data_IF_556971083749
#
_entry.id   IF_556971083749
#
_cell.length_a   1.000
_cell.length_b   1.000
_cell.length_c   1.000
_cell.angle_alpha   90.00
_cell.angle_beta   90.00
_cell.angle_gamma   90.00
#
_symmetry.space_group_name_H-M   'P 1'
#
loop_
_entity.id
_entity.type
_entity.pdbx_description
1 polymer ?
#
# COMPACT_ATOMS: atom_id res chain seq x y z
N UNK A 1 -32.66 27.35 3.06
CA UNK A 1 -31.49 26.84 2.97
C UNK A 1 -30.29 27.68 4.09
N UNK A 2 -30.54 26.64 5.42
CA UNK A 2 -29.14 28.14 6.16
C UNK A 2 -27.97 28.11 5.93
N UNK A 3 -27.30 29.52 6.23
CA UNK A 3 -26.32 29.23 5.81
C UNK A 3 -25.39 29.03 6.59
N UNK A 4 -24.66 27.53 5.93
CA UNK A 4 -23.52 26.61 6.84
C UNK A 4 -22.48 27.29 6.62
N UNK A 5 -21.73 28.65 5.98
CA UNK A 5 -20.52 29.18 5.88
C UNK A 5 -19.91 29.37 7.18
N UNK A 6 -18.69 28.80 7.62
CA UNK A 6 -18.11 29.02 9.23
C UNK A 6 -17.62 27.63 9.86
N UNK A 7 -18.76 26.96 10.07
CA UNK A 7 -17.62 25.75 10.48
C UNK A 7 -17.07 24.53 9.63
N UNK A 8 -15.92 24.20 9.94
CA UNK A 8 -15.08 23.14 9.38
C UNK A 8 -16.04 22.18 9.33
N UNK A 9 -15.54 21.45 7.45
CA UNK A 9 -16.47 20.56 7.53
C UNK A 9 -15.97 19.11 8.33
N UNK A 10 -16.60 18.07 8.30
CA UNK A 10 -16.58 16.49 9.48
C UNK A 10 -16.19 15.74 8.34
N UNK A 11 -15.85 14.91 8.51
CA UNK A 11 -15.68 13.77 7.90
C UNK A 11 -15.24 12.77 9.06
N UNK A 12 -15.77 11.32 8.95
CA UNK A 12 -16.15 10.03 9.50
C UNK A 12 -15.11 9.23 8.72
N UNK A 13 -13.95 8.96 8.96
CA UNK A 13 -13.00 7.68 8.02
C UNK A 13 -13.23 6.62 8.86
N UNK A 14 -13.79 5.25 8.01
CA UNK A 14 -13.55 4.17 8.28
C UNK A 14 -12.54 2.95 8.01
N UNK A 15 -11.67 3.25 8.71
CA UNK A 15 -10.51 3.04 8.38
C UNK A 15 -9.44 1.79 9.08
N UNK A 16 -10.04 0.73 8.94
CA UNK A 16 -10.03 -0.34 10.03
C UNK A 16 -8.20 -0.52 10.30
N UNK A 17 -7.59 -0.71 9.41
CA UNK A 17 -5.82 -0.69 9.33
C UNK A 17 -5.65 0.95 9.28
N UNK A 18 -5.40 1.32 10.37
CA UNK A 18 -5.00 2.54 10.77
C UNK A 18 -3.16 2.46 11.69
N UNK A 19 -2.61 3.23 11.77
CA UNK A 19 -1.68 3.07 13.02
C UNK A 19 -1.83 2.78 14.11
N UNK A 20 -1.21 1.99 15.04
CA UNK A 20 0.24 1.43 14.51
C UNK A 20 0.59 0.12 13.84
N UNK A 21 -0.40 -0.04 12.94
CA UNK A 21 -0.84 -1.16 12.10
C UNK A 21 0.57 -1.20 10.82
N UNK A 22 1.29 -2.12 11.07
CA UNK A 22 1.90 -1.93 9.48
C UNK A 22 1.52 -2.95 7.66
N UNK A 23 0.13 -2.94 8.01
CA UNK A 23 -0.52 -3.62 6.62
C UNK A 23 -0.41 -2.75 5.85
N UNK A 24 -0.14 -3.28 4.73
CA UNK A 24 0.46 -2.26 3.14
C UNK A 24 -0.57 -0.85 3.07
N UNK A 25 -1.86 -0.81 3.41
CA UNK A 25 -2.98 0.07 3.04
C UNK A 25 -2.99 1.10 4.58
N UNK A 26 -2.00 0.90 5.29
CA UNK A 26 -2.20 2.19 6.67
C UNK A 26 -1.73 3.64 5.89
N UNK A 27 -0.40 3.54 5.25
CA UNK A 27 0.15 4.55 4.32
C UNK A 27 -0.76 5.29 3.87
N UNK A 28 -1.62 4.91 2.96
CA UNK A 28 -3.21 5.65 2.36
C UNK A 28 -4.03 6.29 3.32
N UNK A 29 -3.95 5.25 4.58
CA UNK A 29 -5.18 5.88 5.50
C UNK A 29 -5.09 6.91 6.28
N UNK A 30 -3.28 6.73 6.19
CA UNK A 30 -2.80 7.82 7.60
C UNK A 30 -2.73 9.22 6.44
N UNK A 31 -2.13 8.75 5.92
CA UNK A 31 -2.07 9.99 4.95
C UNK A 31 -3.33 11.17 4.18
N UNK A 32 -4.74 10.07 4.02
CA UNK A 32 -5.35 10.96 3.41
C UNK A 32 -6.16 11.16 4.56
N UNK A 33 -6.36 10.77 6.09
CA UNK A 33 -6.41 11.46 7.30
C UNK A 33 -5.53 12.74 7.55
N UNK A 34 -4.51 12.76 7.88
CA UNK A 34 -3.01 13.90 7.53
C UNK A 34 -3.68 14.56 6.44
N UNK A 35 -3.68 14.69 5.34
CA UNK A 35 -4.09 15.45 4.40
C UNK A 35 -5.61 16.25 4.27
N UNK A 36 -6.46 15.69 4.55
CA UNK A 36 -8.07 16.23 5.14
C UNK A 36 -7.36 17.28 6.24
N UNK A 37 -6.60 16.88 7.65
CA UNK A 37 -6.73 18.17 8.05
C UNK A 37 -5.86 19.00 7.81
N UNK A 38 -5.62 19.48 7.16
CA UNK A 38 -4.38 19.98 6.55
C UNK A 38 -5.17 21.12 5.15
N UNK A 39 -6.60 20.19 4.90
CA UNK A 39 -7.58 20.93 4.03
C UNK A 39 -8.83 21.55 4.58
N UNK A 40 -8.87 21.72 5.99
CA UNK A 40 -9.28 22.24 7.18
C UNK A 40 -10.18 21.45 7.16
N UNK A 41 -10.20 20.09 7.21
CA UNK A 41 -11.44 18.67 8.01
C UNK A 41 -11.71 18.36 9.14
N UNK A 42 -12.57 18.10 9.99
CA UNK A 42 -12.18 17.93 11.29
C UNK A 42 -12.65 16.62 11.54
N UNK A 43 -11.60 15.74 11.70
CA UNK A 43 -11.36 14.09 10.71
C UNK A 43 -11.20 13.13 12.27
N UNK A 44 -12.38 12.05 11.93
CA UNK A 44 -12.80 11.04 13.26
C UNK A 44 -12.36 9.68 12.56
N UNK A 45 -11.21 8.96 12.91
CA UNK A 45 -11.06 7.97 12.09
C UNK A 45 -11.25 6.69 12.79
N UNK A 46 -12.15 6.32 12.66
CA UNK A 46 -12.62 4.62 13.42
C UNK A 46 -11.90 3.54 12.80
N UNK A 47 -10.93 3.01 13.41
CA UNK A 47 -9.45 1.94 13.60
C UNK A 47 -10.34 0.45 14.24
N UNK A 48 -9.27 -0.51 13.76
CA UNK A 48 -9.61 -1.87 14.74
C UNK A 48 -9.24 -1.92 16.06
N UNK A 49 -9.34 -2.23 16.75
CA UNK A 49 -8.86 -2.50 18.12
C UNK A 49 -7.26 -2.31 18.54
N UNK A 50 -6.56 -1.85 19.55
CA UNK A 50 -5.03 -2.09 19.45
C UNK A 50 -4.67 -3.65 19.95
N UNK A 51 -5.88 -4.26 20.68
CA UNK A 51 -5.69 -6.08 21.31
C UNK A 51 -5.80 -6.63 19.89
N UNK A 52 -6.57 -6.37 18.86
CA UNK A 52 -6.34 -7.04 17.31
C UNK A 52 -5.26 -7.02 16.91
N UNK A 53 -4.57 -5.56 16.53
CA UNK A 53 -3.35 -5.18 15.88
C UNK A 53 -2.21 -6.27 16.49
N UNK A 54 -1.97 -5.86 18.22
CA UNK A 54 -0.86 -6.43 19.42
C UNK A 54 -1.17 -7.99 19.25
N UNK A 55 -2.33 -8.66 19.84
CA UNK A 55 -1.84 -10.27 20.15
C UNK A 55 -2.62 -10.71 18.37
N UNK A 56 -3.18 -10.58 17.38
CA UNK A 56 -3.54 -10.97 16.65
C UNK A 56 -2.88 -11.11 15.14
N UNK A 57 -2.36 -9.94 14.95
CA UNK A 57 -1.77 -9.57 13.87
C UNK A 57 -0.55 -9.54 13.67
N UNK A 58 0.21 -8.72 15.59
CA UNK A 58 1.71 -9.03 15.98
C UNK A 58 2.36 -8.17 14.77
N UNK A 59 2.15 -7.08 13.84
CA UNK A 59 2.72 -6.47 13.19
C UNK A 59 2.47 -5.22 13.37
N UNK A 60 3.02 -4.19 14.08
CA UNK A 60 2.83 -3.35 14.05
C UNK A 60 4.22 -2.20 14.51
N UNK A 61 3.81 -0.91 13.97
CA UNK A 61 5.34 0.13 14.16
C UNK A 61 4.28 1.41 15.29
N UNK A 62 5.36 1.78 16.27
CA UNK A 62 5.11 2.68 16.97
C UNK A 62 5.40 4.21 16.52
N UNK A 63 6.27 4.33 15.72
CA UNK A 63 6.75 5.21 15.16
C UNK A 63 5.58 5.58 14.19
N UNK A 64 5.25 5.10 13.68
CA UNK A 64 3.92 5.33 12.53
C UNK A 64 3.01 6.08 13.15
N UNK A 65 2.74 5.63 14.48
CA UNK A 65 1.80 6.56 14.73
C UNK A 65 2.17 7.98 15.85
N UNK A 66 3.10 8.38 15.51
CA UNK A 66 3.67 9.77 15.75
C UNK A 66 3.31 10.28 14.49
N UNK A 67 3.64 9.80 13.15
CA UNK A 67 3.01 10.93 11.95
C UNK A 67 1.81 11.57 11.65
N UNK A 68 0.99 10.68 12.52
CA UNK A 68 -0.59 10.74 12.71
C UNK A 68 -0.64 12.46 12.93
N UNK A 69 -1.45 13.37 12.57
CA UNK A 69 -1.83 14.50 13.12
C UNK A 69 -2.76 14.14 14.26
N UNK A 70 -2.45 15.05 15.52
CA UNK A 70 -2.69 15.09 16.35
C UNK A 70 -4.45 15.36 16.93
N UNK A 71 -4.67 16.38 15.73
CA UNK A 71 -5.95 16.66 15.96
C UNK A 71 -6.83 15.56 15.13
N UNK A 72 -6.56 14.50 15.35
CA UNK A 72 -7.17 13.50 14.20
C UNK A 72 -7.47 12.58 15.70
N UNK A 73 -8.98 12.65 15.71
CA UNK A 73 -9.49 11.96 16.67
C UNK A 73 -9.46 10.18 16.24
N UNK A 74 -8.72 9.52 16.52
CA UNK A 74 -9.36 7.93 16.32
C UNK A 74 -9.54 7.21 17.28
N UNK A 75 -10.77 6.74 17.27
CA UNK A 75 -11.80 5.91 17.99
C UNK A 75 -11.50 4.70 17.16
N UNK A 76 -11.82 3.38 18.18
CA UNK A 76 -11.65 1.40 18.27
C UNK A 76 -12.63 0.59 18.88
N UNK A 77 -13.68 0.87 17.55
CA UNK A 77 -15.26 0.12 18.16
C UNK A 77 -14.52 -1.17 18.28
N UNK A 78 -15.44 -1.92 19.36
CA UNK A 78 -15.10 -3.47 19.89
C UNK A 78 -14.68 -4.39 18.33
N UNK A 79 -14.32 -5.45 18.11
CA UNK A 79 -14.30 -6.26 17.22
C UNK A 79 -14.69 -7.80 18.00
N UNK A 80 -15.37 -8.48 17.74
CA UNK A 80 -15.84 -10.12 18.40
C UNK A 80 -15.29 -10.28 16.95
N UNK A 81 -14.61 -11.40 16.61
CA UNK A 81 -14.37 -12.28 15.75
C UNK A 81 -14.56 -13.97 16.15
N UNK A 82 -15.79 -14.63 15.81
CA UNK A 82 -15.50 -15.95 15.91
C UNK A 82 -14.47 -16.83 15.63
N UNK A 83 -13.26 -16.87 14.02
CA UNK A 83 -12.94 -17.61 14.31
C UNK A 83 -11.74 -17.68 14.08
N UNK A 84 -11.53 -16.21 14.80
CA UNK A 84 -10.09 -15.78 15.53
C UNK A 84 -9.73 -15.97 17.34
N UNK A 85 -10.93 -16.01 17.91
CA UNK A 85 -10.82 -16.79 19.76
C UNK A 85 -10.69 -18.15 19.56
N UNK A 86 -9.60 -18.75 20.10
CA UNK A 86 -9.68 -20.02 20.30
C UNK A 86 -9.27 -20.14 21.75
N UNK A 87 -9.20 -19.11 22.35
CA UNK A 87 -9.53 -19.13 24.24
C UNK A 87 -11.00 -19.32 24.68
N UNK A 88 -11.49 -20.20 25.42
CA UNK A 88 -12.93 -20.10 25.99
C UNK A 88 -13.37 -18.84 26.92
N UNK A 89 -11.96 -18.59 27.55
CA UNK A 89 -11.99 -17.56 28.38
C UNK A 89 -12.68 -16.44 27.60
N UNK A 90 -11.98 -15.99 26.56
CA UNK A 90 -12.05 -14.87 25.72
C UNK A 90 -13.79 -15.00 25.00
N UNK A 91 -14.36 -15.84 25.41
CA UNK A 91 -16.17 -16.17 24.52
C UNK A 91 -16.96 -15.62 25.35
N UNK A 92 -18.00 -14.90 24.58
CA UNK A 92 -19.03 -14.26 25.58
C UNK A 92 -20.28 -15.32 25.72
N UNK A 93 -20.53 -15.03 26.79
CA UNK A 93 -21.61 -16.03 27.04
C UNK A 93 -22.41 -16.74 26.39
N UNK A 94 -23.27 -16.34 25.30
CA UNK A 94 -23.59 -16.89 24.83
C UNK A 94 -23.29 -17.82 23.37
N UNK A 95 -21.63 -17.50 23.37
CA UNK A 95 -20.81 -18.75 22.65
C UNK A 95 -20.16 -19.51 23.85
N UNK A 96 -20.25 -19.42 25.17
CA UNK A 96 -19.46 -20.20 25.68
C UNK A 96 -20.83 -21.61 26.15
N UNK A 97 -21.75 -20.56 26.64
CA UNK A 97 -23.10 -21.34 26.90
C UNK A 97 -24.04 -22.52 25.71
N UNK A 98 -23.71 -21.71 24.14
CA UNK A 98 -24.30 -22.50 23.17
C UNK A 98 -23.69 -22.41 21.75
N UNK A 99 -22.31 -23.48 21.98
CA UNK A 99 -21.85 -23.04 20.95
C UNK A 99 -21.82 -23.78 19.62
N UNK A 100 -22.43 -24.71 19.91
CA UNK A 100 -23.16 -25.40 18.27
C UNK A 100 -24.01 -23.57 17.27
N UNK A 101 -24.86 -23.24 18.31
CA UNK A 101 -25.74 -22.22 18.08
C UNK A 101 -25.30 -21.05 17.56
N UNK A 102 -24.59 -20.50 18.32
CA UNK A 102 -23.14 -19.62 18.10
C UNK A 102 -22.45 -19.66 16.62
N UNK A 103 -21.99 -21.28 16.71
CA UNK A 103 -21.24 -21.43 15.02
C UNK A 103 -22.37 -21.32 13.95
N UNK A 104 -23.74 -22.09 14.37
CA UNK A 104 -24.85 -21.73 13.12
C UNK A 104 -25.12 -20.46 12.83
N UNK A 105 -25.14 -19.77 13.76
CA UNK A 105 -25.68 -18.14 13.78
C UNK A 105 -24.68 -17.19 12.83
N UNK A 106 -23.34 -17.35 13.13
CA UNK A 106 -22.32 -17.11 12.23
C UNK A 106 -22.28 -17.47 11.31
N UNK A 107 -22.16 -18.46 10.88
CA UNK A 107 -22.46 -19.24 9.45
C UNK A 107 -23.73 -18.71 8.48
N UNK A 108 -24.94 -18.93 9.18
CA UNK A 108 -25.67 -17.99 8.31
C UNK A 108 -25.98 -16.37 8.14
N UNK A 109 -24.51 -15.45 9.28
CA UNK A 109 -24.39 -14.22 9.00
C UNK A 109 -23.48 -13.89 8.19
N UNK A 110 -22.35 -14.88 7.92
CA UNK A 110 -21.82 -15.13 6.52
C UNK A 110 -22.55 -15.27 5.14
N UNK A 111 -23.51 -16.27 4.88
CA UNK A 111 -24.09 -16.88 3.84
C UNK A 111 -25.08 -16.19 3.72
N UNK A 112 -25.94 -15.63 4.30
CA UNK A 112 -27.64 -14.86 4.34
C UNK A 112 -27.92 -13.17 4.43
N UNK A 113 -26.96 -13.05 5.27
CA UNK A 113 -27.01 -11.80 5.48
C UNK A 113 -25.40 -10.77 5.24
N UNK A 114 -24.55 -10.67 5.73
CA UNK A 114 -23.57 -10.02 5.09
C UNK A 114 -22.20 -10.97 5.39
N UNK A 115 -21.45 -11.22 4.00
CA UNK A 115 -20.49 -11.81 3.94
C UNK A 115 -19.06 -11.41 4.15
N UNK A 116 -18.46 -10.95 5.33
CA UNK A 116 -17.97 -10.57 5.97
C UNK A 116 -17.79 -10.58 7.56
N UNK A 117 -16.06 -11.20 7.45
CA UNK A 117 -15.64 -11.77 8.84
C UNK A 117 -15.42 -10.45 9.99
N UNK A 118 -15.38 -9.04 9.35
CA UNK A 118 -15.15 -8.12 10.37
C UNK A 118 -16.85 -7.46 10.73
N UNK A 119 -17.97 -7.96 10.05
CA UNK A 119 -19.18 -7.46 10.34
C UNK A 119 -19.73 -7.25 11.73
N UNK A 120 -18.97 -7.65 12.74
CA UNK A 120 -19.26 -7.42 13.99
C UNK A 120 -18.60 -5.90 14.32
N UNK A 121 -17.06 -5.44 14.18
CA UNK A 121 -16.37 -3.86 13.85
C UNK A 121 -17.44 -3.23 13.38
N UNK A 122 -17.89 -3.94 11.90
CA UNK A 122 -19.01 -2.75 11.01
C UNK A 122 -20.08 -2.45 12.33
N UNK A 123 -20.55 -2.94 12.99
CA UNK A 123 -22.01 -2.46 13.67
C UNK A 123 -21.46 -2.01 14.57
N UNK A 124 -20.53 -2.54 15.73
CA UNK A 124 -19.99 -1.80 16.46
C UNK A 124 -19.73 -0.10 16.14
N UNK A 125 -19.12 -0.05 14.63
CA UNK A 125 -18.71 1.38 14.37
C UNK A 125 -19.66 2.24 13.98
N UNK A 126 -20.89 1.40 13.43
CA UNK A 126 -22.14 2.07 13.19
C UNK A 126 -22.46 2.37 14.60
N UNK A 127 -22.62 2.09 15.81
CA UNK A 127 -23.55 2.66 16.60
C UNK A 127 -22.45 3.92 17.60
N UNK A 128 -21.56 3.61 17.57
CA UNK A 128 -20.53 4.83 17.58
C UNK A 128 -20.67 5.98 17.16
N UNK A 129 -20.89 5.85 15.62
CA UNK A 129 -21.18 6.62 14.81
C UNK A 129 -21.92 7.22 15.07
N UNK A 130 -23.79 6.63 14.87
CA UNK A 130 -24.39 7.65 15.69
C UNK A 130 -24.56 8.06 16.65
N UNK A 131 -23.52 7.93 17.26
CA UNK A 131 -23.76 8.60 18.92
C UNK A 131 -22.76 9.74 18.75
N UNK A 132 -21.46 9.84 18.07
CA UNK A 132 -20.85 10.62 17.92
C UNK A 132 -21.70 11.95 16.87
N UNK A 133 -22.50 11.62 16.20
CA UNK A 133 -23.17 12.45 15.05
C UNK A 133 -24.14 12.66 15.62
N UNK A 134 -25.18 12.04 17.10
CA UNK A 134 -26.25 12.84 17.65
C UNK A 134 -25.69 14.45 18.43
N UNK A 135 -24.49 14.47 18.59
CA UNK A 135 -23.51 15.32 19.47
C UNK A 135 -23.19 16.44 18.52
N UNK A 136 -22.83 15.99 17.31
CA UNK A 136 -22.37 16.86 16.61
C UNK A 136 -21.49 16.10 14.41
N UNK A 137 -22.79 16.57 14.16
CA UNK A 137 -22.79 15.69 12.87
C UNK A 137 -21.75 15.69 11.91
N UNK A 138 -21.69 14.31 11.06
CA UNK A 138 -20.67 14.34 10.24
C UNK A 138 -20.98 14.84 8.83
N UNK A 139 -20.73 15.51 7.90
CA UNK A 139 -20.88 15.72 7.04
C UNK A 139 -20.90 15.07 5.85
N UNK A 140 -19.94 14.13 5.71
CA UNK A 140 -19.53 12.71 4.49
C UNK A 140 -18.81 11.78 5.59
N UNK A 141 -19.06 10.56 5.07
CA UNK A 141 -17.82 9.35 5.56
C UNK A 141 -17.06 8.80 4.73
N UNK A 142 -15.99 8.68 4.62
CA UNK A 142 -15.41 7.71 3.49
C UNK A 142 -14.93 6.56 4.51
N UNK A 143 -15.02 5.25 3.59
CA UNK A 143 -14.57 4.42 4.08
C UNK A 143 -13.75 2.91 2.83
N UNK A 144 -12.58 2.97 3.83
CA UNK A 144 -11.15 2.54 2.48
C UNK A 144 -11.52 0.40 2.76
N UNK A 145 -11.53 -0.52 2.05
CA UNK A 145 -11.53 -1.42 2.01
C UNK A 145 -10.21 -2.12 1.31
N UNK A 146 -9.82 -2.82 1.91
CA UNK A 146 -10.36 -4.22 2.98
C UNK A 146 -9.73 -3.39 4.43
N UNK A 147 -10.64 -4.32 5.19
CA UNK A 147 -11.55 -5.28 5.29
C UNK A 147 -12.97 -4.32 4.47
N UNK A 148 -13.81 -4.75 3.71
CA UNK A 148 -14.74 -4.65 3.16
C UNK A 148 -15.91 -4.23 4.24
N UNK A 149 -16.04 -4.45 5.34
CA UNK A 149 -16.95 -4.26 6.35
C UNK A 149 -17.15 -2.74 6.93
N UNK A 150 -15.76 -1.81 6.24
CA UNK A 150 -16.03 -0.56 6.26
C UNK A 150 -17.51 0.01 5.48
N UNK A 151 -17.07 -0.31 4.48
CA UNK A 151 -18.73 -0.34 3.14
C UNK A 151 -19.60 -0.55 3.50
N UNK A 152 -19.54 -1.68 4.71
CA UNK A 152 -21.24 -2.18 5.01
C UNK A 152 -22.17 -1.38 6.06
N UNK A 153 -20.78 -0.69 7.04
CA UNK A 153 -20.50 0.27 8.01
C UNK A 153 -21.22 1.43 7.96
N UNK A 154 -20.40 2.05 6.26
CA UNK A 154 -20.54 3.35 5.96
C UNK A 154 -22.44 3.48 5.23
N UNK A 155 -22.60 2.32 4.62
CA UNK A 155 -23.97 2.11 3.92
C UNK A 155 -25.22 2.08 4.80
N UNK A 156 -24.77 1.39 5.76
CA UNK A 156 -25.67 1.34 6.84
C UNK A 156 -25.77 2.71 7.70
N UNK A 157 -24.99 3.36 8.17
CA UNK A 157 -24.96 4.73 8.68
C UNK A 157 -25.58 5.49 7.85
N UNK A 158 -25.49 5.48 6.32
CA UNK A 158 -26.16 6.46 5.42
C UNK A 158 -27.78 6.09 5.26
N UNK A 159 -28.33 4.70 5.59
CA UNK A 159 -29.41 4.16 5.72
C UNK A 159 -30.22 5.36 6.91
N UNK A 160 -29.43 5.56 7.73
CA UNK A 160 -29.68 5.72 9.29
C UNK A 160 -29.96 7.18 9.25
N UNK A 161 -28.77 8.12 8.97
CA UNK A 161 -28.87 9.08 8.83
C UNK A 161 -28.70 10.28 7.78
N UNK A 162 -28.84 9.94 6.62
CA UNK A 162 -28.54 10.15 5.34
C UNK A 162 -27.38 11.21 4.93
N UNK A 163 -25.92 10.97 5.88
CA UNK A 163 -24.97 11.37 5.03
C UNK A 163 -24.03 10.79 4.36
N UNK A 164 -23.92 11.60 2.95
CA UNK A 164 -23.59 10.77 1.92
C UNK A 164 -22.09 9.78 2.67
N UNK A 165 -21.39 9.05 1.63
CA UNK A 165 -20.08 8.50 1.64
C UNK A 165 -19.51 8.07 0.40
N UNK A 166 -18.16 7.89 0.73
CA UNK A 166 -17.54 7.08 -0.39
C UNK A 166 -16.91 6.02 -0.07
N UNK A 167 -16.60 5.46 -1.39
CA UNK A 167 -16.21 3.74 -1.06
C UNK A 167 -14.52 3.88 -1.82
N UNK A 168 -13.55 3.75 -0.73
CA UNK A 168 -12.01 3.61 -1.43
C UNK A 168 -11.98 2.27 -1.61
N UNK A 169 -11.74 1.81 -2.89
CA UNK A 169 -11.37 0.89 -3.31
C UNK A 169 -9.77 0.65 -3.41
N UNK A 170 -9.05 0.11 -2.70
CA UNK A 170 -7.89 -0.21 -2.23
C UNK A 170 -7.37 -1.68 -3.05
N UNK A 171 -8.32 -2.27 -2.69
CA UNK A 171 -8.47 -3.98 -3.19
C UNK A 171 -9.98 -3.62 -3.52
N UNK A 172 -10.08 -4.98 -4.16
CA UNK A 172 -11.48 -5.64 -4.76
C UNK A 172 -12.20 -6.42 -3.99
N UNK A 173 -13.53 -6.49 -3.63
CA UNK A 173 -14.37 -7.62 -2.52
C UNK A 173 -14.81 -8.44 -3.26
N UNK A 174 -15.24 -8.32 -4.52
CA UNK A 174 -15.87 -9.43 -5.55
C UNK A 174 -14.52 -9.83 -6.74
N UNK A 175 -13.74 -8.84 -7.12
CA UNK A 175 -12.17 -9.66 -7.93
C UNK A 175 -11.33 -9.91 -7.11
N UNK A 176 -10.71 -11.46 -7.69
CA UNK A 176 -9.49 -12.24 -6.91
C UNK A 176 -8.48 -11.41 -7.81
N UNK A 177 -7.60 -10.24 -7.88
CA UNK A 177 -7.18 -9.24 -8.37
C UNK A 177 -5.63 -10.07 -8.74
N UNK A 178 -5.39 -11.11 -8.26
CA UNK A 178 -4.22 -12.18 -8.90
C UNK A 178 -4.59 -12.99 -9.71
N UNK A 179 -5.30 -13.37 -9.88
CA UNK A 179 -5.89 -14.32 -10.58
C UNK A 179 -7.14 -14.20 -12.43
N UNK A 180 -7.37 -12.56 -11.89
CA UNK A 180 -7.86 -11.98 -12.62
C UNK A 180 -9.32 -12.72 -12.75
N UNK A 181 -10.26 -13.38 -11.87
CA UNK A 181 -11.33 -14.04 -12.12
C UNK A 181 -12.65 -13.30 -10.70
N UNK A 182 -13.79 -13.90 -10.70
CA UNK A 182 -14.30 -13.13 -9.76
C UNK A 182 -14.11 -14.04 -8.42
N UNK A 183 -13.81 -13.45 -7.22
CA UNK A 183 -13.56 -13.97 -6.01
C UNK A 183 -15.01 -14.96 -5.41
N UNK A 184 -15.97 -14.96 -5.88
CA UNK A 184 -16.99 -15.25 -5.59
C UNK A 184 -17.85 -16.09 -6.96
N UNK A 185 -18.92 -17.20 -6.26
CA UNK A 185 -19.62 -17.72 -7.63
C UNK A 185 -20.37 -16.60 -8.18
N UNK A 186 -21.45 -16.89 -9.14
CA UNK A 186 -22.11 -16.11 -9.61
C UNK A 186 -23.62 -15.58 -8.80
N UNK A 187 -24.07 -16.53 -8.24
CA UNK A 187 -25.18 -16.14 -7.07
C UNK A 187 -24.89 -15.65 -5.89
N UNK A 188 -23.24 -15.60 -5.43
CA UNK A 188 -22.77 -15.70 -4.17
C UNK A 188 -24.01 -13.86 -3.78
N UNK A 189 -23.90 -14.08 -2.26
CA UNK A 189 -24.86 -12.92 -2.18
C UNK A 189 -23.79 -11.54 -1.99
N UNK A 190 -22.41 -11.47 -1.84
CA UNK A 190 -21.53 -10.08 -2.36
C UNK A 190 -21.67 -9.60 -3.21
N UNK A 191 -22.20 -9.89 -4.67
CA UNK A 191 -22.81 -9.56 -5.71
C UNK A 191 -23.95 -8.28 -5.77
N UNK A 192 -25.03 -8.93 -4.85
CA UNK A 192 -25.88 -8.23 -4.38
C UNK A 192 -25.41 -6.98 -3.69
N UNK A 193 -24.62 -7.14 -2.32
CA UNK A 193 -24.70 -6.19 -1.38
C UNK A 193 -23.32 -5.40 -1.92
N UNK A 194 -22.49 -5.83 -2.87
CA UNK A 194 -21.63 -4.82 -3.55
C UNK A 194 -22.37 -3.49 -4.67
N UNK A 195 -23.30 -4.16 -5.21
CA UNK A 195 -23.97 -3.43 -5.93
C UNK A 195 -24.66 -2.66 -5.43
N UNK A 196 -25.66 -3.14 -3.78
CA UNK A 196 -25.83 -2.42 -3.11
C UNK A 196 -25.50 -0.87 -2.57
N UNK A 197 -24.28 -1.13 -2.24
CA UNK A 197 -23.52 0.09 -1.81
C UNK A 197 -22.83 0.93 -2.40
N UNK A 198 -22.43 0.49 -3.82
CA UNK A 198 -22.17 1.56 -4.95
C UNK A 198 -23.14 2.21 -5.25
N UNK A 199 -24.51 1.42 -5.61
CA UNK A 199 -25.58 2.34 -5.88
C UNK A 199 -26.06 3.65 -5.10
N UNK A 200 -25.74 3.10 -3.66
CA UNK A 200 -26.13 4.58 -2.90
C UNK A 200 -24.57 5.60 -2.24
N UNK A 201 -23.37 4.50 -2.45
CA UNK A 201 -22.04 5.34 -2.51
C UNK A 201 -22.51 6.67 -3.49
N UNK A 202 -21.66 7.81 -2.87
CA UNK A 202 -21.97 9.54 -3.49
C UNK A 202 -20.69 9.38 -4.76
N UNK A 203 -19.38 8.54 -4.34
CA UNK A 203 -18.70 8.20 -5.18
C UNK A 203 -17.91 7.36 -4.68
N UNK A 204 -16.95 6.33 -5.34
CA UNK A 204 -16.47 4.91 -5.49
C UNK A 204 -14.57 5.84 -6.10
N UNK A 205 -13.31 5.32 -5.41
CA UNK A 205 -12.55 5.53 -5.64
C UNK A 205 -11.90 4.25 -5.88
N UNK A 206 -10.68 4.13 -7.14
CA UNK A 206 -9.65 3.23 -7.21
C UNK A 206 -8.20 3.62 -7.29
N UNK A 207 -7.74 2.42 -7.16
CA UNK A 207 -6.15 2.56 -6.76
C UNK A 207 -5.49 2.82 -8.58
N UNK A 208 -6.19 2.32 -9.80
CA UNK A 208 -5.77 2.27 -10.98
C UNK A 208 -7.43 2.37 -12.05
N UNK A 209 -6.86 2.72 -13.09
CA UNK A 209 -7.46 2.45 -14.02
C UNK A 209 -8.33 0.94 -14.65
N UNK A 210 -7.61 -0.01 -14.34
CA UNK A 210 -7.73 -1.43 -14.42
C UNK A 210 -8.82 -1.48 -13.46
N UNK A 211 -8.87 -1.57 -12.46
CA UNK A 211 -9.74 -1.78 -11.48
C UNK A 211 -11.02 -1.16 -11.27
N UNK A 212 -11.09 0.37 -11.54
CA UNK A 212 -12.10 1.32 -11.78
C UNK A 212 -12.86 0.45 -13.16
N UNK A 213 -11.90 0.35 -14.46
CA UNK A 213 -12.65 -0.22 -15.86
C UNK A 213 -13.63 -1.53 -15.28
N UNK A 214 -12.78 -2.75 -14.75
CA UNK A 214 -13.50 -3.86 -14.35
C UNK A 214 -15.08 -2.97 -13.35
N UNK A 215 -14.79 -2.63 -12.60
CA UNK A 215 -16.38 -1.83 -11.69
C UNK A 215 -17.45 -1.63 -12.33
N UNK A 216 -16.64 -0.39 -13.43
CA UNK A 216 -17.49 0.21 -14.35
C UNK A 216 -17.96 -0.68 -15.06
N UNK A 217 -17.53 -1.61 -16.15
CA UNK A 217 -18.48 -2.63 -16.81
C UNK A 217 -19.47 -3.30 -15.98
N UNK A 218 -18.83 -3.61 -15.43
CA UNK A 218 -20.04 -4.68 -14.33
C UNK A 218 -21.18 -3.68 -13.42
N UNK A 219 -21.09 -2.32 -13.11
CA UNK A 219 -21.56 -1.34 -12.53
C UNK A 219 -21.82 -0.02 -13.45
N UNK A 220 -22.33 -0.48 -14.80
CA UNK A 220 -22.96 0.74 -15.61
C UNK A 220 -23.31 1.63 -15.08
N UNK A 221 -24.16 1.87 -14.20
CA UNK A 221 -25.23 3.11 -13.60
C UNK A 221 -25.01 3.38 -12.54
N UNK A 222 -23.69 3.39 -12.47
CA UNK A 222 -22.86 4.30 -11.45
C UNK A 222 -21.47 4.25 -11.94
N UNK A 223 -20.75 4.49 -13.32
CA UNK A 223 -19.31 4.43 -13.72
C UNK A 223 -19.05 5.84 -13.58
N UNK A 224 -19.95 6.88 -13.51
CA UNK A 224 -19.65 8.31 -13.98
C UNK A 224 -19.58 9.10 -12.27
N UNK A 225 -19.62 8.51 -11.28
CA UNK A 225 -19.21 8.46 -9.96
C UNK A 225 -17.84 7.49 -9.38
N UNK A 226 -17.59 6.70 -10.28
CA UNK A 226 -16.35 6.05 -9.94
C UNK A 226 -14.59 7.27 -10.66
N UNK A 227 -13.63 7.09 -9.50
CA UNK A 227 -12.91 8.02 -10.46
C UNK A 227 -11.04 6.89 -9.75
N UNK A 228 -10.28 7.55 -10.38
CA UNK A 228 -9.32 6.83 -9.52
C UNK A 228 -8.35 7.82 -8.82
N UNK A 229 -8.01 7.29 -7.88
CA UNK A 229 -6.46 8.30 -7.03
C UNK A 229 -5.44 7.11 -6.74
N UNK A 230 -4.45 7.10 -7.37
CA UNK A 230 -3.60 6.20 -7.26
C UNK A 230 -2.98 6.23 -6.01
N UNK A 231 -2.26 4.88 -5.59
CA UNK A 231 -1.27 4.90 -4.25
C UNK A 231 -0.10 6.12 -4.89
N UNK A 232 0.10 6.62 -3.98
CA UNK A 232 0.83 7.82 -3.96
C UNK A 232 2.98 7.64 -2.81
N UNK A 233 3.74 8.10 -2.77
CA UNK A 233 4.67 8.28 -2.05
C UNK A 233 4.52 9.33 -1.31
N UNK A 234 4.51 9.22 0.24
CA UNK A 234 4.78 10.16 1.66
C UNK A 234 5.90 10.86 1.47
N UNK A 235 6.47 12.16 1.18
CA UNK A 235 7.40 12.90 1.54
C UNK A 235 7.86 12.92 3.32
N UNK A 236 7.15 12.36 4.06
CA UNK A 236 7.02 12.84 5.67
C UNK A 236 7.43 11.36 6.00
N UNK A 237 7.41 10.29 5.45
CA UNK A 237 8.18 8.94 5.92
C UNK A 237 9.31 8.57 5.12
N UNK A 238 9.39 9.40 3.84
CA UNK A 238 10.62 9.11 3.43
C UNK A 238 11.95 10.48 3.69
N UNK A 239 13.08 9.92 4.61
CA UNK A 239 13.60 10.58 4.74
C UNK A 239 14.35 11.88 3.68
N UNK A 240 14.25 13.10 4.06
CA UNK A 240 14.93 13.79 2.90
C UNK A 240 16.21 14.10 2.83
N UNK A 241 17.00 14.05 1.79
CA UNK A 241 18.64 13.33 1.70
C UNK A 241 19.12 14.36 2.70
N UNK A 242 19.03 15.61 2.72
CA UNK A 242 19.52 17.10 2.95
C UNK A 242 19.50 17.07 4.96
N UNK A 243 18.43 16.00 5.53
CA UNK A 243 18.46 16.09 7.04
C UNK A 243 19.77 14.97 7.42
N UNK A 244 20.26 14.07 6.41
CA UNK A 244 21.22 13.09 6.78
C UNK A 244 22.61 13.88 7.26
N UNK A 245 23.06 14.82 6.14
CA UNK A 245 24.32 15.43 6.21
C UNK A 245 24.33 16.00 7.77
N UNK A 246 23.49 16.12 9.14
CA UNK A 246 24.34 16.88 10.26
C UNK A 246 24.36 15.89 11.48
N UNK A 247 24.65 14.64 11.26
CA UNK A 247 25.48 13.48 12.30
C UNK A 247 26.76 13.42 12.00
N UNK A 248 27.64 14.12 12.47
CA UNK A 248 28.72 14.21 13.04
C UNK A 248 29.50 12.54 12.84
N UNK A 249 30.65 12.75 11.89
CA UNK A 249 32.31 12.43 11.43
C UNK A 249 32.71 13.14 11.13
N UNK A 250 34.04 13.41 12.06
CA UNK A 250 35.44 13.91 11.54
C UNK A 250 36.03 13.82 10.39
N UNK A 251 36.61 14.39 9.78
CA UNK A 251 37.07 14.06 8.22
C UNK A 251 38.31 13.05 8.85
N UNK A 252 38.58 12.16 8.68
CA UNK A 252 39.93 11.00 8.87
C UNK A 252 40.29 11.50 7.57
N UNK A 253 41.49 12.27 7.34
CA UNK A 253 42.72 12.42 6.52
C UNK A 253 43.15 11.48 6.31
N UNK A 254 42.70 10.38 5.16
CA UNK A 254 43.40 9.51 4.62
C UNK A 254 44.20 10.30 2.96
N UNK A 255 45.47 9.74 2.82
CA UNK A 255 46.45 10.70 2.22
C UNK A 255 45.57 10.18 0.73
N UNK A 256 46.00 10.55 -0.07
CA UNK A 256 45.97 10.81 -1.67
C UNK A 256 46.79 10.09 -2.10
N UNK A 257 46.48 8.57 -2.32
CA UNK A 257 47.19 7.77 -3.16
C UNK A 257 46.58 7.72 -4.68
N UNK A 258 47.57 8.34 -4.83
CA UNK A 258 47.37 8.68 -7.09
C UNK A 258 47.26 6.82 -7.14
N UNK A 259 45.78 6.06 -7.11
CA UNK A 259 45.85 4.73 -7.90
C UNK A 259 44.92 5.07 -8.72
N UNK A 260 44.38 4.46 -9.86
CA UNK A 260 43.52 3.97 -10.71
C UNK A 260 41.89 4.15 -9.81
N UNK A 261 41.30 4.98 -10.05
CA UNK A 261 40.38 5.32 -9.70
C UNK A 261 39.31 3.91 -9.37
N UNK A 262 39.55 2.63 -8.90
CA UNK A 262 38.36 1.56 -8.97
C UNK A 262 36.92 2.03 -8.62
N UNK A 263 36.38 2.13 -9.36
CA UNK A 263 34.64 2.12 -9.56
C UNK A 263 34.62 1.28 -8.53
N UNK A 264 33.19 1.91 -7.26
CA UNK A 264 32.67 0.89 -6.70
C UNK A 264 31.80 0.09 -6.96
N UNK A 265 31.80 -0.98 -6.82
CA UNK A 265 30.66 -2.20 -7.52
C UNK A 265 29.39 -1.40 -7.29
N UNK A 266 28.69 -1.84 -8.24
CA UNK A 266 26.97 -1.00 -8.24
C UNK A 266 26.36 -2.29 -7.62
N UNK A 267 25.14 -1.19 -7.35
CA UNK A 267 24.71 -1.75 -5.70
C UNK A 267 23.17 -1.74 -6.84
N UNK A 268 22.71 -2.65 -7.20
CA UNK A 268 20.65 -3.04 -7.58
C UNK A 268 20.57 -3.70 -5.91
N UNK A 269 19.17 -3.08 -5.96
CA UNK A 269 18.28 -3.29 -4.63
C UNK A 269 17.28 -3.49 -4.80
N UNK A 270 16.81 -4.55 -4.41
CA UNK A 270 15.31 -4.95 -4.44
C UNK A 270 15.03 -4.70 -2.57
N UNK A 271 13.49 -4.46 -2.64
CA UNK A 271 12.94 -3.93 -1.27
C UNK A 271 11.63 -4.29 -1.71
N UNK A 272 11.27 -5.64 -0.26
CA UNK A 272 10.05 -6.12 -0.09
C UNK A 272 9.99 -7.06 0.00
N UNK A 273 8.65 -7.90 0.64
CA UNK A 273 8.60 -9.37 1.01
C UNK A 273 8.67 -9.98 -0.40
N UNK A 274 9.24 -10.85 -0.63
CA UNK A 274 9.28 -11.43 -1.53
C UNK A 274 8.48 -12.70 -1.03
N UNK A 275 7.85 -13.51 -2.88
CA UNK A 275 6.42 -14.19 -2.54
C UNK A 275 6.89 -15.27 -3.54
N UNK A 276 6.78 -16.77 -3.92
CA UNK A 276 6.70 -17.34 -4.70
C UNK A 276 5.70 -17.47 -6.42
N UNK A 277 5.07 -16.25 -6.30
CA UNK A 277 3.90 -15.68 -7.26
C UNK A 277 4.81 -14.84 -8.04
N UNK A 278 5.86 -14.44 -7.38
CA UNK A 278 6.85 -13.44 -8.31
C UNK A 278 7.84 -13.99 -8.78
N UNK A 279 8.05 -13.86 -10.03
CA UNK A 279 9.50 -13.74 -11.03
C UNK A 279 10.96 -13.47 -10.12
N UNK A 280 11.23 -14.88 -9.05
CA UNK A 280 12.34 -14.25 -8.27
C UNK A 280 13.52 -15.02 -8.84
N UNK A 281 13.10 -16.52 -9.67
CA UNK A 281 14.09 -17.34 -10.81
C UNK A 281 14.30 -16.40 -11.90
N UNK A 282 13.67 -15.73 -12.57
CA UNK A 282 13.76 -15.30 -13.89
C UNK A 282 14.87 -13.58 -13.11
N UNK A 283 14.26 -13.26 -12.01
CA UNK A 283 15.09 -11.90 -11.46
C UNK A 283 16.46 -12.51 -11.31
N UNK A 284 17.45 -13.37 -10.90
CA UNK A 284 17.97 -13.80 -10.30
C UNK A 284 18.90 -14.77 -11.24
N UNK A 285 18.52 -15.36 -12.20
CA UNK A 285 19.36 -15.78 -13.75
C UNK A 285 19.53 -14.72 -14.21
N UNK A 286 18.60 -13.46 -14.52
CA UNK A 286 18.55 -12.59 -15.39
C UNK A 286 20.31 -11.86 -14.83
N UNK A 287 20.24 -11.70 -13.92
CA UNK A 287 21.35 -10.52 -12.74
C UNK A 287 22.79 -11.38 -13.22
N UNK A 288 22.58 -12.35 -12.98
CA UNK A 288 23.69 -13.30 -13.28
C UNK A 288 24.07 -13.69 -14.24
N UNK A 289 23.38 -13.74 -15.40
CA UNK A 289 23.57 -13.16 -17.15
C UNK A 289 24.36 -11.62 -17.30
N UNK A 290 23.90 -10.65 -16.68
CA UNK A 290 24.04 -9.36 -16.45
C UNK A 290 25.65 -8.87 -15.79
N UNK A 291 25.88 -9.65 -14.95
CA UNK A 291 27.18 -9.55 -14.48
C UNK A 291 28.26 -10.26 -15.07
N UNK A 292 28.24 -10.89 -16.59
CA UNK A 292 28.88 -10.94 -17.74
C UNK A 292 29.67 -10.39 -18.56
N UNK A 293 28.48 -8.98 -18.41
CA UNK A 293 29.08 -7.90 -19.28
C UNK A 293 30.44 -6.89 -17.95
N UNK A 294 31.46 -6.75 -18.72
CA UNK A 294 32.68 -5.63 -17.88
C UNK A 294 31.38 -5.31 -17.37
N UNK A 295 30.73 -4.60 -17.12
CA UNK A 295 30.34 -3.07 -16.98
C UNK A 295 29.83 -3.29 -15.61
N UNK A 296 28.94 -4.81 -15.61
CA UNK A 296 28.44 -5.14 -14.00
C UNK A 296 29.20 -6.72 -13.98
N UNK A 297 30.50 -6.47 -13.83
CA UNK A 297 31.07 -7.81 -13.24
C UNK A 297 31.34 -7.24 -11.76
N UNK A 298 31.49 -6.61 -11.25
CA UNK A 298 31.57 -6.37 -10.06
C UNK A 298 30.19 -6.02 -9.29
N UNK A 299 28.93 -5.98 -10.27
CA UNK A 299 27.92 -5.18 -9.38
C UNK A 299 27.17 -6.60 -8.28
N UNK A 300 26.23 -5.92 -7.32
CA UNK A 300 25.49 -6.65 -6.58
C UNK A 300 23.97 -6.57 -6.64
N UNK A 301 23.21 -7.77 -6.58
CA UNK A 301 22.05 -7.33 -6.05
C UNK A 301 21.68 -7.86 -5.18
N UNK A 302 21.16 -6.82 -3.77
CA UNK A 302 21.01 -6.58 -2.79
C UNK A 302 19.35 -7.01 -2.19
N UNK A 303 19.07 -7.84 -1.57
CA UNK A 303 17.26 -8.39 -1.27
C UNK A 303 17.02 -7.61 0.28
N UNK A 304 16.47 -6.61 -0.14
CA UNK A 304 16.00 -6.47 1.53
C UNK A 304 14.57 -6.46 1.81
N UNK A 305 14.33 -7.55 2.85
CA UNK A 305 13.03 -8.25 3.21
C UNK A 305 12.35 -9.05 3.30
N UNK A 306 11.41 -9.70 3.48
CA UNK A 306 11.26 -11.31 4.46
C UNK A 306 11.04 -11.99 3.29
N UNK A 307 11.73 -13.11 3.04
CA UNK A 307 11.42 -14.66 2.15
C UNK A 307 9.97 -14.70 2.57
N UNK A 308 8.87 -14.20 1.90
CA UNK A 308 7.58 -15.24 2.01
C UNK A 308 6.64 -14.69 3.25
N UNK A 309 5.35 -15.24 3.25
CA UNK A 309 4.63 -14.82 4.81
C UNK A 309 5.08 -16.00 5.17
N UNK A 310 4.94 -17.39 5.29
CA UNK A 310 4.17 -18.84 5.36
C UNK A 310 6.30 -19.35 6.05
N UNK A 311 5.82 -19.70 7.41
CA UNK A 311 6.92 -20.68 7.82
C UNK A 311 8.25 -21.62 6.48
N UNK A 312 7.46 -22.19 5.73
CA UNK A 312 8.33 -22.93 4.59
C UNK A 312 8.80 -21.71 3.43
N UNK A 313 8.60 -20.87 3.73
CA UNK A 313 8.60 -19.83 2.67
C UNK A 313 10.11 -19.67 2.16
N UNK A 314 10.88 -19.24 3.44
CA UNK A 314 12.08 -19.17 3.23
C UNK A 314 13.19 -19.75 2.31
N UNK A 315 12.69 -21.74 2.56
CA UNK A 315 13.45 -22.55 1.80
C UNK A 315 13.26 -22.81 0.92
N UNK A 316 12.54 -22.32 0.41
CA UNK A 316 11.34 -22.12 -1.08
C UNK A 316 12.61 -21.13 -1.93
N UNK A 317 12.56 -19.75 -1.58
CA UNK A 317 12.68 -18.57 -1.92
C UNK A 317 14.21 -18.50 -2.04
N UNK A 318 15.10 -19.29 -1.57
CA UNK A 318 16.02 -19.28 -0.50
C UNK A 318 17.01 -20.17 -2.16
N UNK A 319 15.82 -21.33 -2.65
CA UNK A 319 16.97 -22.03 -3.34
C UNK A 319 16.46 -21.56 -4.80
N UNK A 320 15.06 -21.02 -5.17
CA UNK A 320 14.89 -19.90 -6.12
C UNK A 320 15.73 -19.34 -6.48
N UNK A 321 16.56 -18.71 -5.98
CA UNK A 321 17.22 -17.31 -5.46
C UNK A 321 19.27 -17.96 -5.59
N UNK A 322 19.03 -19.20 -5.68
CA UNK A 322 20.23 -20.03 -5.62
C UNK A 322 20.76 -19.74 -4.49
N UNK A 323 20.87 -19.51 -3.51
CA UNK A 323 21.42 -18.90 -1.99
C UNK A 323 21.49 -20.26 -1.48
N UNK A 324 23.22 -19.43 -0.53
CA UNK A 324 22.97 -21.28 0.43
C UNK A 324 22.24 -20.84 1.85
N UNK A 325 22.19 -21.99 2.34
CA UNK A 325 21.78 -21.66 3.79
C UNK A 325 21.87 -21.04 4.62
N UNK A 326 23.84 -20.44 4.52
CA UNK A 326 24.26 -19.90 5.61
C UNK A 326 23.57 -18.75 5.96
N UNK A 327 23.44 -17.58 6.70
CA UNK A 327 23.05 -16.44 6.95
C UNK A 327 22.91 -15.20 6.22
N UNK A 328 22.50 -14.48 6.51
CA UNK A 328 22.55 -13.17 5.75
C UNK A 328 23.77 -12.67 5.69
N UNK A 329 24.23 -12.47 4.80
CA UNK A 329 26.05 -12.25 4.14
C UNK A 329 26.62 -13.26 3.06
N UNK A 330 26.21 -14.58 3.02
CA UNK A 330 26.90 -15.50 2.38
C UNK A 330 26.53 -15.07 0.74
N UNK A 331 27.57 -15.96 -0.22
CA UNK A 331 27.03 -16.41 -1.39
C UNK A 331 27.22 -15.25 -2.51
N UNK A 332 27.55 -14.00 -2.28
CA UNK A 332 27.75 -12.82 -2.86
C UNK A 332 28.67 -12.69 -3.83
N UNK A 333 30.03 -13.77 -3.43
CA UNK A 333 31.25 -13.34 -4.12
C UNK A 333 31.10 -14.46 -5.91
N UNK A 334 30.24 -15.50 -5.80
CA UNK A 334 30.21 -16.13 -7.23
C UNK A 334 29.27 -15.58 -7.57
N UNK A 335 27.57 -15.28 -6.96
CA UNK A 335 26.64 -15.39 -7.79
C UNK A 335 25.79 -13.71 -8.13
N UNK A 336 26.69 -12.66 -7.36
CA UNK A 336 26.53 -11.10 -7.05
C UNK A 336 25.43 -11.30 -6.53
N UNK A 337 24.35 -12.06 -5.37
CA UNK A 337 23.03 -12.14 -5.00
C UNK A 337 23.40 -11.70 -3.75
N UNK A 338 22.92 -10.83 -2.87
CA UNK A 338 23.23 -10.65 -1.34
C UNK A 338 21.46 -10.59 -0.98
N UNK A 339 21.32 -11.28 0.39
CA UNK A 339 20.31 -11.72 0.65
C UNK A 339 20.71 -10.38 2.33
N UNK A 340 20.17 -9.21 2.44
CA UNK A 340 20.11 -8.57 3.68
C UNK A 340 19.25 -8.63 5.09
N UNK A 341 18.03 -9.60 4.51
CA UNK A 341 17.39 -9.49 5.53
C UNK A 341 16.00 -8.11 5.68
N UNK A 342 14.97 -8.35 6.53
CA UNK A 342 13.68 -7.22 6.57
C UNK A 342 15.04 -5.81 7.29
N UNK A 343 14.66 -4.46 6.86
CA UNK A 343 14.82 -3.22 7.13
C UNK A 343 13.48 -2.71 7.87
N UNK A 344 14.09 -1.73 8.37
CA UNK A 344 12.58 -1.13 9.19
C UNK A 344 11.73 0.18 8.36
N UNK A 345 10.93 0.54 8.45
CA UNK A 345 10.49 1.50 7.61
C UNK A 345 11.24 3.07 7.61
N UNK A 346 12.35 3.45 8.74
CA UNK A 346 13.14 4.36 8.79
C UNK A 346 14.63 4.39 7.96
N UNK A 347 14.59 2.95 8.01
CA UNK A 347 15.94 2.84 7.07
C UNK A 347 15.78 2.10 5.66
N UNK A 348 14.52 2.49 5.20
CA UNK A 348 14.31 2.01 3.82
C UNK A 348 15.02 3.50 3.15
N UNK A 349 15.22 4.65 2.81
CA UNK A 349 15.01 5.68 2.51
C UNK A 349 16.53 5.54 2.49
N UNK A 350 17.22 4.98 3.56
CA UNK A 350 18.70 5.21 3.46
C UNK A 350 19.27 3.63 2.14
N UNK A 351 18.51 2.77 2.03
CA UNK A 351 19.16 1.35 1.11
C UNK A 351 18.48 2.34 -0.34
N UNK A 352 17.35 2.72 -0.13
CA UNK A 352 17.03 3.90 -1.37
C UNK A 352 18.33 4.74 -2.13
N UNK A 353 18.47 5.29 -1.27
CA UNK A 353 19.71 6.29 -1.02
C UNK A 353 21.26 5.50 -1.96
N UNK A 354 21.30 4.17 -1.11
CA UNK A 354 22.86 3.70 -1.51
C UNK A 354 22.52 2.95 -2.36
N UNK A 355 21.87 3.02 -3.23
CA UNK A 355 21.22 1.81 -4.33
C UNK A 355 21.66 2.68 -5.41
N UNK A 356 22.11 2.16 -6.53
CA UNK A 356 22.54 2.67 -7.74
C UNK A 356 21.51 2.54 -9.02
N UNK A 357 20.49 1.12 -9.08
CA UNK A 357 19.36 0.82 -9.10
C UNK A 357 18.34 0.09 -8.69
N UNK A 358 16.97 0.32 -8.23
CA UNK A 358 16.31 -0.13 -8.14
C UNK A 358 15.31 -1.33 -8.92
N UNK A 359 14.83 -2.24 -8.07
CA UNK A 359 14.60 -3.51 -8.92
C UNK A 359 13.43 -3.38 -8.22
N UNK A 360 12.06 -3.72 -9.36
CA UNK A 360 10.94 -3.57 -9.18
C UNK A 360 10.65 -4.96 -9.55
N UNK A 361 9.80 -5.85 -8.65
CA UNK A 361 9.26 -7.32 -8.64
C UNK A 361 8.09 -7.45 -8.78
N UNK A 362 7.31 -8.02 -9.80
CA UNK A 362 5.90 -7.85 -9.34
C UNK A 362 5.21 -9.37 -10.20
N UNK A 363 4.63 -10.05 -8.94
CA UNK A 363 4.11 -11.34 -9.67
C UNK A 363 2.94 -11.68 -10.68
N UNK A 364 2.43 -10.81 -11.06
CA UNK A 364 1.33 -10.20 -12.02
C UNK A 364 0.57 -9.73 -10.89
N UNK A 365 -0.55 -9.18 -11.87
CA UNK A 365 -1.38 -7.69 -11.13
C UNK A 365 -1.76 -6.91 -11.85
N UNK A 366 -3.04 -6.82 -12.91
CA UNK A 366 -3.18 -6.19 -13.87
C UNK A 366 -4.06 -4.72 -12.55
N UNK A 367 -4.96 -5.26 -11.79
CA UNK A 367 -5.39 -4.30 -10.75
C UNK A 367 -4.62 -3.89 -9.52
N UNK A 368 -3.17 -4.07 -9.54
CA UNK A 368 -2.60 -4.28 -8.17
C UNK A 368 -1.26 -3.15 -8.64
N UNK A 369 -1.04 -1.91 -7.84
CA UNK A 369 -0.13 -1.03 -7.80
C UNK A 369 0.26 -1.40 -6.68
N UNK A 370 1.47 -1.40 -6.48
CA UNK A 370 2.24 -1.32 -5.72
C UNK A 370 2.81 0.05 -5.19
N UNK A 371 2.95 0.45 -4.03
CA UNK A 371 3.29 1.82 -3.26
C UNK A 371 4.96 2.02 -3.57
N UNK A 372 5.80 0.90 -3.33
CA UNK A 372 7.41 1.17 -3.76
C UNK A 372 7.63 1.51 -4.87
N UNK A 373 6.61 1.82 -6.15
CA UNK A 373 6.95 2.22 -7.46
C UNK A 373 7.05 3.58 -7.24
N UNK A 374 6.05 4.25 -6.67
CA UNK A 374 6.25 5.90 -6.66
C UNK A 374 7.35 6.18 -5.55
N UNK A 375 7.67 5.62 -4.07
CA UNK A 375 8.83 5.43 -3.61
C UNK A 375 9.99 5.52 -4.62
N UNK A 376 10.08 4.63 -5.31
CA UNK A 376 11.48 3.98 -6.20
C UNK A 376 11.12 5.45 -7.16
N UNK A 377 10.20 5.71 -8.04
CA UNK A 377 10.34 6.80 -8.83
C UNK A 377 10.82 8.43 -7.87
N UNK A 378 10.70 8.77 -6.72
CA UNK A 378 11.12 9.63 -6.36
C UNK A 378 12.35 10.35 -5.75
N UNK A 379 13.14 8.90 -5.74
CA UNK A 379 14.50 8.71 -5.21
C UNK A 379 15.14 9.03 -6.39
N UNK A 380 14.57 9.05 -7.88
CA UNK A 380 15.45 9.57 -9.47
C UNK A 380 16.49 8.77 -9.29
N UNK A 381 16.17 7.04 -9.26
CA UNK A 381 16.91 6.26 -9.82
C UNK A 381 16.93 5.32 -10.96
N UNK A 382 17.60 4.75 -11.67
CA UNK A 382 17.33 3.60 -13.07
C UNK A 382 16.35 2.83 -12.39
N UNK A 383 15.28 2.68 -12.73
CA UNK A 383 14.59 1.25 -12.28
C UNK A 383 14.59 0.00 -13.41
N UNK A 384 14.90 -0.83 -13.24
CA UNK A 384 14.37 -2.30 -13.66
C UNK A 384 13.54 -2.85 -13.38
N UNK A 385 12.48 -3.21 -14.55
CA UNK A 385 11.25 -3.98 -13.89
C UNK A 385 11.31 -5.28 -14.21
N UNK A 386 11.05 -6.14 -13.43
CA UNK A 386 10.63 -7.66 -13.85
C UNK A 386 9.40 -7.82 -13.28
N UNK A 387 8.65 -8.26 -14.37
CA UNK A 387 7.28 -8.70 -14.35
C UNK A 387 6.82 -9.54 -15.63
N UNK A 388 5.74 -10.29 -15.60
CA UNK A 388 5.01 -10.25 -16.97
C UNK A 388 4.41 -8.78 -17.73
N UNK A 389 3.92 -8.70 -18.76
CA UNK A 389 3.30 -7.86 -19.68
C UNK A 389 2.17 -7.74 -19.01
N UNK A 390 1.83 -6.16 -18.77
CA UNK A 390 0.39 -6.01 -18.78
C UNK A 390 0.03 -5.57 -17.45
N UNK A 391 1.02 -5.34 -16.81
CA UNK A 391 0.74 -4.90 -14.84
C UNK A 391 0.56 -3.80 -14.87
N UNK A 392 -0.37 -3.42 -14.16
CA UNK A 392 -1.08 -1.86 -13.84
C UNK A 392 -0.36 -0.98 -13.60
N UNK A 393 1.18 -1.35 -13.03
CA UNK A 393 2.77 -0.19 -12.54
C UNK A 393 3.55 -0.11 -13.33
N UNK A 394 3.28 -0.83 -15.27
CA UNK A 394 3.98 0.07 -16.60
C UNK A 394 2.73 1.09 -16.77
N UNK A 395 1.67 1.26 -16.31
CA UNK A 395 0.95 2.58 -16.58
C UNK A 395 1.63 4.29 -15.70
N UNK A 396 2.09 3.27 -14.74
CA UNK A 396 2.61 4.32 -13.63
C UNK A 396 3.79 5.03 -14.16
N UNK A 397 4.90 3.95 -14.52
CA UNK A 397 6.23 3.83 -14.80
C UNK A 397 6.57 4.68 -16.49
N UNK A 398 5.49 4.52 -16.72
CA UNK A 398 5.28 5.00 -18.42
C UNK A 398 5.58 6.33 -18.41
N UNK A 399 6.67 6.97 -18.96
CA UNK A 399 7.26 8.35 -19.05
C UNK A 399 8.03 8.57 -17.85
N UNK A 400 8.28 7.69 -16.91
CA UNK A 400 9.49 7.86 -16.48
C UNK A 400 11.13 7.71 -16.75
N UNK A 401 12.05 8.43 -16.81
CA UNK A 401 13.03 8.63 -18.09
C UNK A 401 13.98 7.75 -17.85
N UNK A 402 14.26 7.20 -16.53
CA UNK A 402 15.07 6.02 -16.15
C UNK A 402 14.85 4.90 -15.61
N UNK A 403 13.21 4.20 -16.47
CA UNK A 403 12.45 3.47 -16.23
C UNK A 403 13.49 2.24 -17.83
N UNK A 404 13.91 1.26 -17.17
CA UNK A 404 14.45 -0.23 -18.35
C UNK A 404 13.57 -1.58 -18.08
N UNK A 405 13.18 -1.93 -18.93
CA UNK A 405 11.76 -2.65 -18.66
C UNK A 405 12.29 -3.62 -19.92
N UNK A 406 12.07 -4.95 -19.95
CA UNK A 406 12.26 -6.22 -20.96
C UNK A 406 10.82 -6.16 -21.39
N UNK A 407 9.52 -6.24 -21.12
CA UNK A 407 8.57 -6.09 -21.25
C UNK A 407 8.12 -7.79 -21.35
N UNK A 408 8.81 -8.44 -20.99
CA UNK A 408 8.96 -10.06 -21.02
C UNK A 408 9.40 -10.67 -19.92
N UNK A 409 9.39 -11.92 -19.65
CA UNK A 409 9.87 -12.87 -18.51
C UNK A 409 11.29 -13.48 -19.40
N UNK A 410 11.53 -12.87 -20.23
CA UNK A 410 12.80 -13.32 -21.09
C UNK A 410 13.71 -13.39 -20.40
N UNK A 411 14.42 -14.15 -19.68
CA UNK A 411 15.94 -14.25 -18.78
C UNK A 411 16.86 -13.08 -19.79
N UNK A 412 16.88 -13.20 -21.45
CA UNK A 412 18.10 -12.71 -21.50
C UNK A 412 17.47 -11.46 -21.83
N UNK A 413 16.75 -11.08 -21.95
CA UNK A 413 15.58 -9.69 -22.27
C UNK A 413 15.96 -8.93 -20.88
N UNK A 414 15.46 -9.76 -19.68
CA UNK A 414 15.94 -8.83 -18.49
C UNK A 414 17.21 -8.56 -18.20
N UNK A 415 17.84 -9.76 -18.89
CA UNK A 415 19.43 -9.51 -18.40
C UNK A 415 20.21 -7.91 -19.27
N UNK A 416 19.59 -7.76 -20.55
CA UNK A 416 20.02 -6.78 -21.12
C UNK A 416 19.56 -5.63 -20.58
N UNK A 417 18.29 -5.33 -20.35
CA UNK A 417 17.80 -4.36 -19.31
C UNK A 417 18.25 -3.99 -18.50
N UNK A 418 18.87 -5.08 -17.16
CA UNK A 418 19.86 -4.94 -16.36
C UNK A 418 21.01 -4.37 -16.58
N UNK A 419 21.63 -4.58 -17.56
CA UNK A 419 22.98 -3.62 -18.31
C UNK A 419 22.80 -2.49 -18.40
N UNK A 420 21.85 -2.19 -19.32
CA UNK A 420 20.84 -0.35 -19.99
C UNK A 420 20.88 -0.21 -18.48
N UNK A 421 20.24 -0.10 -17.62
CA UNK A 421 19.93 0.10 -16.06
C UNK A 421 21.56 0.45 -15.27
N UNK A 422 22.37 -0.41 -15.35
CA UNK A 422 23.27 -0.22 -14.65
C UNK A 422 24.52 0.70 -15.17
N UNK A 423 24.51 0.59 -16.89
CA UNK A 423 25.35 1.77 -17.52
C UNK A 423 24.53 3.40 -17.14
N UNK A 424 23.27 3.32 -17.34
CA UNK A 424 22.86 4.45 -17.37
C UNK A 424 23.30 4.84 -15.72
N UNK A 425 23.09 4.05 -14.44
CA UNK A 425 23.22 4.30 -13.01
C UNK A 425 24.52 4.88 -13.14
N UNK A 426 25.50 5.12 -13.68
CA UNK A 426 27.42 4.89 -13.57
C UNK A 426 27.39 6.18 -14.60
N UNK A 427 26.53 6.36 -15.41
CA UNK A 427 26.48 7.81 -15.94
C UNK A 427 25.94 9.22 -15.62
N UNK A 428 24.80 8.52 -14.33
CA UNK A 428 23.64 9.43 -14.00
C UNK A 428 23.77 10.78 -13.73
N UNK A 429 23.96 11.80 -14.45
CA UNK A 429 24.07 13.69 -13.67
C UNK A 429 23.11 14.05 -12.63
N UNK A 430 23.53 15.11 -12.07
CA UNK A 430 22.34 15.17 -10.79
C UNK A 430 21.66 15.84 -11.55
N UNK A 431 21.45 16.46 -12.98
CA UNK A 431 19.83 17.16 -13.89
C UNK A 431 19.41 15.92 -14.26
N UNK A 432 19.71 14.68 -14.81
CA UNK A 432 18.74 13.38 -15.06
C UNK A 432 18.14 13.05 -13.73
N UNK A 433 18.56 12.48 -12.99
CA UNK A 433 18.30 12.14 -11.43
C UNK A 433 16.87 13.03 -10.83
N UNK A 434 17.54 14.49 -11.15
CA UNK A 434 16.11 15.76 -10.62
C UNK A 434 15.55 15.60 -11.60
N UNK A 435 15.61 15.27 -13.06
CA UNK A 435 14.74 15.04 -14.25
C UNK A 435 13.54 14.04 -13.32
N UNK A 436 13.99 12.94 -13.40
CA UNK A 436 13.85 11.68 -13.05
C UNK A 436 12.48 11.89 -11.85
N UNK A 437 13.28 12.34 -11.05
CA UNK A 437 12.69 12.85 -9.27
C UNK A 437 11.07 13.86 -9.49
N UNK A 438 11.97 15.09 -10.52
CA UNK A 438 9.93 15.29 -10.87
C UNK A 438 8.71 14.82 -11.38
N UNK A 439 9.31 13.76 -12.45
CA UNK A 439 8.19 12.69 -12.88
C UNK A 439 7.51 12.19 -11.59
N UNK A 440 7.75 11.92 -10.42
CA UNK A 440 7.02 11.54 -9.14
C UNK A 440 6.69 12.23 -8.54
N UNK A 441 6.55 13.82 -8.91
CA UNK A 441 6.28 14.71 -7.96
C UNK A 441 4.68 14.87 -8.41
N UNK A 442 4.27 14.36 -9.27
CA UNK A 442 2.68 14.19 -9.80
C UNK A 442 1.76 13.03 -8.53
N UNK A 443 2.40 12.05 -8.16
CA UNK A 443 2.57 11.10 -7.44
C UNK A 443 2.53 11.58 -6.02
N UNK A 444 2.75 12.52 -5.26
CA UNK A 444 3.26 12.77 -4.36
C UNK A 444 1.84 12.72 -3.81
N UNK A 445 2.09 12.42 -2.74
CA UNK A 445 0.15 11.98 -1.80
C UNK A 445 -0.88 12.98 -1.61
N UNK A 446 0.14 14.07 -1.42
CA UNK A 446 -0.78 15.74 -1.87
C UNK A 446 -1.38 15.44 -2.98
N UNK A 447 -0.74 15.61 -4.15
CA UNK A 447 -0.99 15.84 -5.21
C UNK A 447 -2.14 14.76 -5.57
N UNK A 448 -1.73 13.39 -5.33
CA UNK A 448 -3.06 12.47 -5.62
C UNK A 448 -4.41 12.87 -5.05
N UNK A 449 -4.01 13.35 -4.17
CA UNK A 449 -5.44 13.40 -2.84
C UNK A 449 -6.48 14.35 -3.04
N UNK A 450 -5.47 15.54 -3.85
CA UNK A 450 -6.42 16.91 -4.08
C UNK A 450 -7.82 16.51 -4.72
N UNK A 451 -7.77 15.82 -5.87
CA UNK A 451 -8.54 15.61 -6.63
C UNK A 451 -10.12 14.68 -5.98
N UNK A 452 -9.33 14.32 -5.05
CA UNK A 452 -10.09 13.19 -4.02
C UNK A 452 -11.03 14.09 -2.82
N UNK A 453 -10.16 14.94 -2.37
CA UNK A 453 -10.68 16.57 -1.19
C UNK A 453 -11.44 17.03 -1.81
N UNK A 454 -11.58 17.81 -3.03
CA UNK A 454 -12.58 18.24 -4.13
C UNK A 454 -13.94 17.29 -4.22
N UNK A 455 -13.25 16.10 -4.54
CA UNK A 455 -14.62 15.26 -4.29
C UNK A 455 -15.68 15.69 -3.33
N UNK A 456 -14.46 15.15 -2.18
CA UNK A 456 -15.72 15.29 -0.95
C UNK A 456 -16.44 16.43 -0.60
N UNK A 457 -15.64 17.65 -0.73
CA UNK A 457 -15.97 19.17 -0.43
C UNK A 457 -17.32 19.16 -1.70
N UNK A 458 -17.28 18.80 -3.29
CA UNK A 458 -18.53 19.20 -3.52
C UNK A 458 -19.83 17.62 -3.70
N UNK A 459 -19.45 16.85 -3.24
CA UNK A 459 -20.63 16.04 -2.44
C UNK A 459 -21.46 17.25 -0.99
N UNK A 460 -20.31 17.73 -0.14
CA UNK A 460 -20.98 18.23 1.10
C UNK A 460 -21.18 19.27 0.89
N UNK A 461 -21.15 20.14 -0.35
CA UNK A 461 -21.27 21.42 -0.85
C UNK A 461 -20.64 22.37 0.08
N UNK A 462 -19.63 21.99 0.43
CA UNK A 462 -18.37 22.96 1.52
C UNK A 462 -17.40 23.65 0.37
N UNK A 463 -17.17 24.75 0.40
CA UNK A 463 -16.44 25.56 0.09
C UNK A 463 -14.97 25.39 0.35
N UNK A 464 -13.33 25.74 -0.22
CA UNK A 464 -12.49 25.29 0.74
C UNK A 464 -12.58 27.13 1.52
N UNK A 465 -11.37 26.92 2.70
CA UNK A 465 -11.28 28.21 2.89
C UNK A 465 -10.37 29.11 2.02
N UNK A 466 -11.18 30.30 2.55
CA UNK A 466 -10.68 31.30 1.84
C UNK A 466 -9.26 31.12 2.25
N UNK A 467 -7.79 31.04 1.28
CA UNK A 467 -6.56 31.06 1.39
C UNK A 467 -6.24 32.74 2.03
N UNK A 468 -6.01 32.93 3.13
CA UNK A 468 -5.40 34.19 3.86
C UNK A 468 -4.22 34.51 3.62
#
# INVERSE_FOLDING_TARGET
MKNRSGRRPRVLYLAFYFPPSRASGVYRARATANHLVEKGWDVTVFASPLDFLYKRIGSVDEGLSETVDPSIRVERPALNQYTWQQDLREFSWLRRSFPLMAKRVYHLSQTKLFPERYSSWAWASVLRALKLHSNKRFDVVVATGNPFASFGAAWLFNRLTGVPYVMDYRDSWTLDLFHDEPAFPKDHIAWGWEKRMLNKASAAVFVNEALRGWHAERYPEVADRMMVVPNGWDADVLPKAEESAESTDEPSAVPATTGTETQRPLKFAYLGTLTVKQPVEEMAEAFKIARRHPDLADAELQIHGHLGFFKNSPATLKQKLGLDDEGPGNGAEATGLRYCGPVSKTEVGRVYEDADVLVFLAGGGKYVTSGKIFEYMAFGHPIVSVHAPGIAAQDVLEGYPLWFNADSLDVDALAASMVAAGKAARDLTPEQRETARRHADKYQRDAVLEPFEERLRAITGREAPAED
#
